data_IF_076959898691
#
_entry.id   IF_076959898691
#
_cell.length_a   1.000
_cell.length_b   1.000
_cell.length_c   1.000
_cell.angle_alpha   90.00
_cell.angle_beta   90.00
_cell.angle_gamma   90.00
#
_symmetry.space_group_name_H-M   'P 1'
#
loop_
_entity.id
_entity.type
_entity.pdbx_description
1 polymer ?
#
# COMPACT_ATOMS: atom_id res chain seq x y z
N UNK A 1 -12.87 -24.00 -20.70
CA UNK A 1 -12.10 -23.56 -20.31
C UNK A 1 -11.76 -22.68 -20.59
N UNK A 2 -11.39 -21.40 -19.53
CA UNK A 2 -11.99 -19.89 -19.46
C UNK A 2 -11.22 -19.16 -18.41
N UNK A 3 -10.87 -19.95 -17.38
CA UNK A 3 -10.54 -19.62 -16.44
C UNK A 3 -9.07 -18.58 -16.78
N UNK A 4 -8.60 -17.82 -16.00
CA UNK A 4 -7.30 -17.12 -16.49
C UNK A 4 -6.22 -17.56 -15.90
N UNK A 5 -5.04 -16.98 -16.19
CA UNK A 5 -4.16 -17.85 -15.63
C UNK A 5 -3.43 -17.30 -14.52
N UNK A 6 -3.20 -17.84 -13.27
CA UNK A 6 -2.78 -17.32 -12.01
C UNK A 6 -2.01 -16.42 -11.99
N UNK A 7 -0.88 -16.23 -12.57
CA UNK A 7 0.33 -15.51 -12.46
C UNK A 7 -0.16 -13.98 -12.61
N UNK A 8 -1.21 -14.09 -13.79
CA UNK A 8 -1.99 -12.44 -14.00
C UNK A 8 -2.55 -11.92 -12.95
N UNK A 9 -2.39 -12.13 -11.67
CA UNK A 9 -3.01 -11.63 -10.49
C UNK A 9 -1.89 -10.62 -10.11
N UNK A 10 -0.90 -11.21 -10.17
CA UNK A 10 0.57 -10.67 -9.44
C UNK A 10 1.56 -10.05 -10.92
N UNK A 11 1.48 -10.95 -11.76
CA UNK A 11 2.74 -10.50 -13.15
C UNK A 11 2.11 -9.75 -13.81
N UNK A 12 2.50 -8.55 -14.31
CA UNK A 12 2.46 -7.26 -15.35
C UNK A 12 2.42 -7.78 -16.78
N UNK A 13 1.58 -8.00 -17.25
CA UNK A 13 1.89 -7.85 -19.26
C UNK A 13 2.72 -6.80 -19.69
N UNK A 14 3.30 -7.40 -20.70
CA UNK A 14 4.50 -6.30 -21.57
C UNK A 14 3.44 -5.10 -22.11
N UNK A 15 4.28 -3.97 -21.33
CA UNK A 15 3.26 -2.55 -22.04
C UNK A 15 2.64 -2.26 -21.04
N UNK A 16 2.51 -2.83 -19.81
CA UNK A 16 1.32 -2.30 -18.46
C UNK A 16 2.42 -1.81 -17.75
N UNK A 17 2.34 -0.34 -17.28
CA UNK A 17 2.43 -0.12 -16.48
C UNK A 17 1.73 -0.14 -14.83
N UNK A 18 2.85 -0.09 -13.94
CA UNK A 18 2.68 -0.49 -12.46
C UNK A 18 1.29 0.60 -12.02
N UNK A 19 1.90 1.97 -12.19
CA UNK A 19 0.93 2.71 -11.91
C UNK A 19 0.49 3.64 -13.03
N UNK A 20 -1.22 3.62 -13.24
CA UNK A 20 -1.52 4.97 -13.75
C UNK A 20 -2.31 6.54 -13.36
N UNK A 21 -1.69 7.43 -13.36
CA UNK A 21 -2.11 8.39 -12.62
C UNK A 21 -2.71 9.29 -13.46
N UNK A 22 -4.06 9.44 -13.32
CA UNK A 22 -4.98 10.65 -14.20
C UNK A 22 -5.36 11.51 -12.95
N UNK A 23 -5.13 13.16 -13.77
CA UNK A 23 -6.11 14.36 -12.74
C UNK A 23 -7.75 14.14 -12.90
N UNK A 24 -8.34 14.40 -11.47
CA UNK A 24 -9.56 14.13 -11.25
C UNK A 24 -10.10 15.22 -11.69
N UNK A 25 -10.94 15.33 -12.88
CA UNK A 25 -12.05 16.25 -12.79
C UNK A 25 -12.85 17.43 -12.78
N UNK A 26 -13.28 15.91 -11.55
CA UNK A 26 -14.60 16.40 -10.35
C UNK A 26 -14.20 17.71 -9.48
N UNK A 27 -12.65 17.57 -8.64
CA UNK A 27 -12.32 18.02 -8.02
C UNK A 27 -11.25 18.45 -7.90
N UNK A 28 -11.07 20.10 -7.13
CA UNK A 28 -9.39 20.78 -7.53
C UNK A 28 -8.25 19.92 -6.37
N UNK A 29 -7.17 19.71 -7.32
CA UNK A 29 -6.21 19.03 -6.57
C UNK A 29 -6.58 17.68 -6.43
N UNK A 30 -6.80 17.02 -6.84
CA UNK A 30 -7.27 15.93 -6.81
C UNK A 30 -6.26 14.57 -7.47
N UNK A 31 -6.57 13.71 -7.59
CA UNK A 31 -5.55 12.48 -8.40
C UNK A 31 -6.70 11.18 -8.15
N UNK A 32 -6.82 10.21 -9.45
CA UNK A 32 -6.78 9.04 -8.89
C UNK A 32 -5.72 8.10 -9.68
N UNK A 33 -5.44 7.20 -8.60
CA UNK A 33 -4.07 6.50 -9.39
C UNK A 33 -4.63 4.71 -9.91
N UNK A 34 -4.44 4.29 -10.70
CA UNK A 34 -4.98 3.08 -10.90
C UNK A 34 -3.49 2.26 -10.88
N UNK A 35 -3.48 0.90 -10.07
CA UNK A 35 -2.65 0.15 -9.33
C UNK A 35 -3.01 -1.10 -10.32
N UNK A 36 -1.89 -1.51 -10.80
CA UNK A 36 -2.14 -2.70 -11.77
C UNK A 36 -1.58 -3.78 -10.82
N UNK A 37 -2.23 -5.16 -11.13
CA UNK A 37 -1.81 -6.26 -10.33
C UNK A 37 -1.84 -6.17 -8.91
N UNK A 38 -2.02 -5.52 -8.48
CA UNK A 38 -2.81 -5.14 -6.77
C UNK A 38 -4.01 -5.50 -6.22
N UNK A 39 -3.90 -5.52 -5.04
CA UNK A 39 -5.24 -6.21 -3.92
C UNK A 39 -5.71 -5.12 -3.02
N UNK A 40 -6.74 -5.70 -2.16
CA UNK A 40 -6.81 -4.86 -1.03
C UNK A 40 -5.59 -4.96 0.15
N UNK A 41 -4.32 -5.72 0.24
CA UNK A 41 -3.08 -5.82 0.73
C UNK A 41 -2.48 -4.75 0.80
N UNK A 42 -2.01 -4.10 -0.66
CA UNK A 42 -1.63 -2.36 -0.85
C UNK A 42 -2.97 -1.39 -0.47
N UNK A 43 -3.71 -1.75 -1.23
CA UNK A 43 -4.76 -0.73 -1.47
C UNK A 43 -5.47 -0.49 -0.13
N UNK A 44 -6.00 -1.04 1.03
CA UNK A 44 -6.10 -0.84 2.02
C UNK A 44 -5.19 0.00 3.28
N UNK A 45 -3.61 -1.03 3.03
CA UNK A 45 -3.11 0.22 4.62
C UNK A 45 -2.30 1.72 3.72
N UNK A 46 -2.03 1.84 2.44
CA UNK A 46 -1.49 2.75 1.82
C UNK A 46 -2.96 4.20 2.27
N UNK A 47 -4.37 2.99 1.86
CA UNK A 47 -5.21 4.57 2.10
C UNK A 47 -5.54 5.04 3.80
N UNK A 48 -4.99 3.85 4.57
CA UNK A 48 -5.15 4.24 6.33
C UNK A 48 -3.62 5.10 6.40
N UNK A 49 -2.41 4.73 5.78
CA UNK A 49 -1.49 6.00 5.87
C UNK A 49 -1.79 7.13 5.62
N UNK A 50 -2.58 7.46 3.87
CA UNK A 50 -2.77 8.33 3.66
C UNK A 50 -3.80 9.42 4.61
N UNK A 51 -4.96 8.82 5.45
CA UNK A 51 -5.84 9.09 6.08
C UNK A 51 -4.95 9.80 7.76
N UNK A 52 -4.35 9.42 7.91
CA UNK A 52 -2.88 9.70 9.24
C UNK A 52 -2.57 11.07 8.41
N UNK A 53 -2.17 11.73 7.54
CA UNK A 53 -1.64 13.15 6.68
C UNK A 53 -3.13 14.28 6.82
N UNK A 54 -2.87 15.20 7.83
CA UNK A 54 -3.57 16.37 8.15
C UNK A 54 -3.89 16.93 6.94
N UNK A 55 -3.01 16.77 5.84
CA UNK A 55 -2.82 17.66 4.56
C UNK A 55 -3.77 17.04 3.02
N UNK A 56 -3.98 15.67 3.81
CA UNK A 56 -4.69 14.96 2.56
C UNK A 56 -6.58 15.31 3.36
N UNK A 57 -6.89 15.66 2.42
CA UNK A 57 -8.43 16.03 2.24
C UNK A 57 -9.45 14.62 2.00
N UNK A 58 -9.14 13.75 1.24
CA UNK A 58 -10.00 12.74 1.27
C UNK A 58 -8.53 11.52 0.32
N UNK A 59 -8.57 10.53 1.05
CA UNK A 59 -8.25 9.23 0.34
C UNK A 59 -9.43 8.17 0.64
N UNK A 60 -9.39 6.99 -1.06
CA UNK A 60 -10.33 6.39 -0.99
C UNK A 60 -9.90 5.27 -2.01
N UNK A 61 -10.04 4.24 -1.97
CA UNK A 61 -9.45 2.85 -2.81
C UNK A 61 -10.95 2.14 -3.20
N UNK A 62 -11.25 1.05 -3.61
CA UNK A 62 -11.71 0.91 -4.79
C UNK A 62 -11.00 -0.12 -5.69
N UNK A 63 -12.04 -2.17 -5.44
CA UNK A 63 -11.58 -2.75 -6.42
C UNK A 63 -12.63 -2.59 -7.18
N UNK A 64 -12.79 -2.19 -8.57
CA UNK A 64 -14.29 -1.88 -9.27
C UNK A 64 -14.71 -3.35 -9.51
N UNK A 65 -13.84 -4.89 -10.15
CA UNK A 65 -14.73 -5.45 -10.18
C UNK A 65 -13.34 -7.03 -9.70
N UNK A 66 -13.80 -7.82 -8.74
CA UNK A 66 -13.20 -8.97 -8.21
C UNK A 66 -12.13 -9.54 -8.66
N UNK A 67 -12.58 -9.94 -10.33
CA UNK A 67 -11.73 -10.70 -11.15
C UNK A 67 -10.84 -9.81 -11.71
N UNK A 68 -10.68 -8.85 -11.86
CA UNK A 68 -9.09 -8.27 -12.25
C UNK A 68 -8.14 -7.81 -10.89
N UNK A 69 -7.13 -7.97 -10.53
CA UNK A 69 -6.57 -7.33 -9.85
C UNK A 69 -5.73 -5.80 -9.97
N UNK A 70 -6.89 -5.39 -10.04
CA UNK A 70 -6.51 -3.69 -9.76
C UNK A 70 -7.72 -3.31 -8.62
N UNK A 71 -6.82 -2.09 -8.44
CA UNK A 71 -7.85 -0.93 -7.53
C UNK A 71 -7.38 0.40 -7.95
N UNK A 72 -8.65 0.73 -8.24
CA UNK A 72 -8.36 2.92 -8.06
C UNK A 72 -8.39 3.50 -6.95
N UNK A 73 -7.67 4.36 -6.30
CA UNK A 73 -7.05 4.75 -5.62
C UNK A 73 -7.13 6.67 -5.64
N UNK A 74 -8.25 7.53 -5.04
CA UNK A 74 -8.32 8.90 -5.52
C UNK A 74 -7.82 9.42 -4.14
N UNK A 75 -7.28 10.24 -4.13
CA UNK A 75 -6.54 11.37 -3.43
C UNK A 75 -6.84 12.54 -3.64
N UNK A 76 -7.11 13.40 -2.21
CA UNK A 76 -7.28 14.93 -2.61
C UNK A 76 -6.26 15.47 -1.63
N UNK A 77 -5.68 16.42 -1.58
CA UNK A 77 -5.07 17.28 -0.63
C UNK A 77 -5.07 18.84 -0.82
N UNK A 78 -5.06 19.64 0.53
CA UNK A 78 -4.96 20.72 0.54
C UNK A 78 -4.34 21.81 -0.62
N UNK A 79 -4.67 22.80 -0.64
CA UNK A 79 -3.68 23.33 -2.23
C UNK A 79 -2.49 23.49 -1.28
N UNK A 80 -1.47 23.59 -2.51
CA UNK A 80 0.01 23.72 -2.61
C UNK A 80 0.70 22.27 -2.06
N UNK A 81 -0.09 21.29 -1.69
CA UNK A 81 0.61 20.25 -1.72
C UNK A 81 0.04 19.07 -2.74
N UNK A 82 1.04 18.49 -3.44
CA UNK A 82 0.55 17.60 -4.55
C UNK A 82 0.47 16.35 -4.25
N UNK A 83 -1.23 15.30 -4.87
CA UNK A 83 -1.28 14.19 -4.17
C UNK A 83 -0.49 12.94 -4.06
N UNK A 84 0.72 13.58 -5.23
CA UNK A 84 1.59 12.36 -5.49
C UNK A 84 2.55 12.45 -4.66
N UNK A 85 3.16 13.73 -4.19
CA UNK A 85 4.13 13.80 -3.02
C UNK A 85 3.11 13.17 -1.58
N UNK A 86 1.55 13.19 -1.20
CA UNK A 86 1.27 12.62 -0.09
C UNK A 86 1.19 11.13 -0.04
N UNK A 87 1.15 10.66 -1.68
CA UNK A 87 1.13 9.24 -1.90
C UNK A 87 2.94 8.91 -1.27
N UNK A 88 4.28 9.47 -1.65
CA UNK A 88 5.04 9.49 -1.48
C UNK A 88 5.71 9.43 -0.20
N UNK A 89 5.08 10.17 0.46
CA UNK A 89 5.13 10.66 1.53
C UNK A 89 4.55 9.39 2.55
N UNK A 90 3.09 8.75 2.59
CA UNK A 90 2.68 7.71 2.61
C UNK A 90 3.20 6.40 2.56
N UNK A 91 3.77 6.20 1.83
CA UNK A 91 4.46 4.53 1.17
C UNK A 91 5.85 4.46 2.09
N UNK A 92 6.56 5.68 2.24
CA UNK A 92 7.87 5.70 2.89
C UNK A 92 7.60 5.37 4.69
N UNK A 93 6.39 6.44 5.11
CA UNK A 93 5.98 6.26 6.05
C UNK A 93 5.54 4.45 6.76
N UNK A 94 4.78 3.95 5.96
CA UNK A 94 4.41 2.61 6.28
C UNK A 94 6.10 1.64 5.84
N UNK A 95 7.00 1.97 5.26
CA UNK A 95 8.42 1.04 4.78
C UNK A 95 8.83 1.33 6.15
N UNK A 96 9.11 3.00 6.79
CA UNK A 96 9.87 2.86 8.64
C UNK A 96 8.77 2.14 9.85
N UNK A 97 7.67 2.26 9.57
CA UNK A 97 6.98 1.45 10.63
C UNK A 97 6.82 0.12 10.11
N UNK A 98 7.28 -0.62 9.24
CA UNK A 98 7.07 -2.02 9.27
C UNK A 98 8.72 -2.14 8.97
N UNK A 99 9.70 -1.43 9.41
CA UNK A 99 11.23 -1.53 9.23
C UNK A 99 10.90 -1.76 10.99
N UNK A 100 10.52 -1.06 11.44
CA UNK A 100 10.66 -1.00 13.12
C UNK A 100 9.71 -2.37 13.59
N UNK A 101 8.83 -2.43 12.93
CA UNK A 101 8.02 -3.47 13.42
C UNK A 101 9.02 -4.94 13.22
N UNK A 102 9.52 -5.34 12.54
CA UNK A 102 10.39 -6.35 11.84
C UNK A 102 11.52 -6.47 12.68
N UNK A 103 12.59 -4.99 13.55
CA UNK A 103 13.46 -4.92 14.40
C UNK A 103 13.10 -5.38 15.64
N UNK A 104 12.15 -4.64 16.03
CA UNK A 104 11.57 -5.41 17.17
C UNK A 104 10.86 -6.59 17.39
N UNK A 105 10.43 -7.13 16.50
CA UNK A 105 10.01 -8.62 16.50
C UNK A 105 11.42 -9.69 16.80
N UNK A 106 12.35 -9.59 15.71
CA UNK A 106 13.60 -9.91 15.71
C UNK A 106 14.40 -9.82 17.13
N UNK A 107 13.94 -8.90 17.71
CA UNK A 107 14.53 -8.65 19.14
C UNK A 107 14.37 -9.44 20.25
N UNK A 108 13.08 -9.17 20.05
CA UNK A 108 11.91 -9.85 21.27
C UNK A 108 12.13 -11.46 20.58
N UNK A 109 12.28 -11.89 19.95
CA UNK A 109 12.22 -13.65 19.11
C UNK A 109 13.37 -14.25 19.82
N UNK A 110 14.65 -12.93 19.91
CA UNK A 110 15.83 -13.83 20.10
C UNK A 110 15.94 -13.69 21.65
N UNK A 111 15.39 -12.76 22.54
CA UNK A 111 15.18 -13.10 23.91
C UNK A 111 14.63 -14.11 24.23
N UNK A 112 13.20 -14.28 23.81
CA UNK A 112 12.76 -15.37 23.71
C UNK A 112 13.12 -17.12 23.86
N UNK A 113 14.22 -17.25 22.63
CA UNK A 113 15.08 -18.09 22.06
C UNK A 113 16.27 -18.35 23.19
N UNK A 114 17.02 -17.41 23.25
CA UNK A 114 18.28 -17.92 24.35
C UNK A 114 17.55 -17.69 26.00
N UNK A 115 16.81 -17.43 26.29
CA UNK A 115 15.88 -17.85 27.83
C UNK A 115 15.68 -19.18 27.46
N UNK A 116 15.15 -19.50 26.73
CA UNK A 116 14.35 -21.09 26.34
C UNK A 116 15.67 -22.02 26.24
N UNK A 117 16.74 -21.80 25.85
CA UNK A 117 18.41 -22.63 25.82
C UNK A 117 18.57 -22.67 27.37
N UNK A 118 18.37 -21.81 28.40
CA UNK A 118 19.21 -21.79 29.32
C UNK A 118 18.38 -22.43 30.47
N UNK A 119 16.95 -22.54 29.93
CA UNK A 119 16.10 -23.56 30.91
C UNK A 119 16.36 -24.74 30.38
N UNK A 120 17.17 -25.82 29.50
CA UNK A 120 17.33 -26.72 29.10
C UNK A 120 18.12 -27.12 30.01
N UNK A 121 19.53 -26.34 30.47
CA UNK A 121 20.56 -26.15 30.42
C UNK A 121 21.41 -26.39 32.36
N UNK A 122 19.82 -26.45 32.94
CA UNK A 122 19.92 -27.54 34.24
C UNK A 122 19.19 -28.92 34.31
#
# INVERSE_FOLDING_TARGET
MNAPDRFELFLLPEGESKLKIEPDTKAANAVIITFEKEDHTLGNIIRAELLEDERVLFAAYKVEHPLFARFRMRIQTAEGYDPKEALKNACNSIINKLATLKSNFETEWNLQTLASEDQFRL
#
